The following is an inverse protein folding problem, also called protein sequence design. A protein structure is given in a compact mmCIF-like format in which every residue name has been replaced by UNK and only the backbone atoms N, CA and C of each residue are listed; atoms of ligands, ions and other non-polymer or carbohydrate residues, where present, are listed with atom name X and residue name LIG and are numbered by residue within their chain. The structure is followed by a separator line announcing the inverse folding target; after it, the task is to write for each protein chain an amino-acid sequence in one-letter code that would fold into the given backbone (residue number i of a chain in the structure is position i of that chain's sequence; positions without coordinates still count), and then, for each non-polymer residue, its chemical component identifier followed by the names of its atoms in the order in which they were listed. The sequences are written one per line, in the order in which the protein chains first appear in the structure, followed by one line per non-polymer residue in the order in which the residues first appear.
data_IF_932451888677
#
_entry.id   IF_932451888677
#
_cell.length_a   1.000
_cell.length_b   1.000
_cell.length_c   1.000
_cell.angle_alpha   90.00
_cell.angle_beta   90.00
_cell.angle_gamma   90.00
#
_symmetry.space_group_name_H-M   'P 1'
#
loop_
_entity.id
_entity.type
_entity.pdbx_description
1 polymer ?
#
# COMPACT_ATOMS: atom_id res chain seq x y z
N UNK A 1 21.67 17.48 -1.45
CA UNK A 1 22.66 16.26 -1.14
C UNK A 1 23.52 17.01 -0.29
N UNK A 2 23.23 18.04 0.89
CA UNK A 2 24.53 17.97 1.58
C UNK A 2 23.72 17.98 2.88
N UNK A 3 23.02 17.83 3.40
CA UNK A 3 22.16 17.57 4.38
C UNK A 3 21.92 15.87 5.01
N UNK A 4 22.32 14.86 4.45
CA UNK A 4 22.17 13.79 4.82
C UNK A 4 23.75 13.22 4.98
N UNK A 5 25.14 13.89 4.82
CA UNK A 5 26.18 13.79 5.74
C UNK A 5 26.61 14.09 7.15
N UNK A 6 25.73 14.75 7.82
CA UNK A 6 25.99 15.60 9.09
C UNK A 6 25.08 14.41 10.48
N UNK A 7 24.23 13.54 9.92
CA UNK A 7 23.23 12.34 11.02
C UNK A 7 24.28 11.31 11.14
N UNK A 8 25.24 10.53 10.71
CA UNK A 8 26.20 9.40 10.47
C UNK A 8 27.85 10.20 11.53
N UNK A 9 27.77 11.22 11.91
CA UNK A 9 29.12 11.37 12.85
C UNK A 9 28.29 10.95 14.44
N UNK A 10 27.23 11.42 14.78
CA UNK A 10 26.93 11.64 16.13
C UNK A 10 27.00 10.47 17.15
N UNK A 11 26.89 9.01 16.36
CA UNK A 11 26.57 7.67 17.04
C UNK A 11 27.86 7.06 17.64
N UNK A 12 28.90 6.90 17.57
CA UNK A 12 30.24 7.15 17.50
C UNK A 12 31.07 7.45 18.82
N UNK A 13 30.37 8.18 19.84
CA UNK A 13 31.27 8.74 21.17
C UNK A 13 31.00 8.59 22.24
N UNK A 14 30.27 7.20 22.99
CA UNK A 14 29.82 7.21 24.19
C UNK A 14 29.64 5.81 24.18
N UNK A 15 30.53 5.20 25.29
CA UNK A 15 31.91 5.48 25.83
C UNK A 15 32.80 3.98 26.42
N UNK A 16 33.62 4.12 26.36
CA UNK A 16 34.57 3.21 26.69
C UNK A 16 35.44 3.32 28.01
N UNK A 17 34.67 3.06 29.35
CA UNK A 17 35.32 3.18 30.80
C UNK A 17 35.46 2.20 31.41
N UNK A 18 35.92 1.83 31.70
CA UNK A 18 36.01 0.54 32.29
C UNK A 18 36.55 1.24 34.16
N UNK A 19 36.04 0.83 35.09
CA UNK A 19 36.24 0.71 36.42
C UNK A 19 35.78 -0.56 37.38
N UNK A 20 37.10 -1.42 37.68
CA UNK A 20 36.90 -2.39 38.54
C UNK A 20 36.88 -1.50 39.96
N UNK A 21 35.14 -2.64 40.71
CA UNK A 21 34.90 -2.73 41.59
C UNK A 21 34.41 -3.42 42.27
N UNK A 22 34.86 -4.26 42.75
CA UNK A 22 34.01 -5.62 43.57
C UNK A 22 33.46 -5.56 44.54
N UNK A 23 32.03 -5.36 44.17
CA UNK A 23 31.09 -5.18 45.74
C UNK A 23 30.01 -6.60 45.19
N UNK A 24 30.03 -7.55 46.30
CA UNK A 24 28.82 -8.83 46.08
C UNK A 24 27.85 -7.69 46.12
N UNK A 25 26.85 -7.40 45.31
CA UNK A 25 25.55 -7.33 44.88
C UNK A 25 24.93 -7.90 44.96
N UNK A 26 23.91 -8.65 46.12
CA UNK A 26 23.28 -9.93 45.87
C UNK A 26 21.86 -9.27 44.99
N UNK A 27 21.98 -9.24 43.99
CA UNK A 27 21.18 -8.77 42.93
C UNK A 27 19.68 -10.19 42.89
N UNK A 28 18.81 -9.62 44.20
CA UNK A 28 17.45 -10.89 43.57
C UNK A 28 16.97 -10.40 42.73
N UNK A 29 17.10 -11.33 41.54
CA UNK A 29 16.75 -11.78 40.26
C UNK A 29 15.38 -11.83 40.10
N UNK A 30 14.65 -11.55 40.97
CA UNK A 30 13.22 -11.53 41.04
C UNK A 30 12.79 -10.97 39.62
N UNK A 31 12.24 -12.52 38.73
CA UNK A 31 11.85 -12.33 37.69
C UNK A 31 10.48 -12.03 37.40
N UNK A 32 10.46 -10.50 37.63
CA UNK A 32 8.73 -9.86 37.27
C UNK A 32 8.20 -10.58 35.96
N UNK A 33 7.63 -11.35 35.53
CA UNK A 33 7.19 -12.01 34.69
C UNK A 33 6.40 -10.50 34.32
N UNK A 34 6.45 -9.62 33.60
CA UNK A 34 5.70 -8.52 32.85
C UNK A 34 4.25 -9.43 32.18
N UNK A 35 3.34 -9.09 33.42
CA UNK A 35 1.93 -9.12 32.94
C UNK A 35 1.92 -8.78 31.26
N UNK A 36 1.38 -9.99 30.99
CA UNK A 36 1.08 -9.98 28.94
C UNK A 36 0.91 -8.48 29.30
N UNK A 37 0.38 -7.56 28.61
CA UNK A 37 -0.11 -6.49 27.94
C UNK A 37 -1.56 -6.48 27.57
N UNK A 38 -2.24 -6.22 28.08
CA UNK A 38 -3.86 -6.08 27.94
C UNK A 38 -3.95 -5.71 26.44
N UNK A 39 -4.29 -6.40 25.23
CA UNK A 39 -4.52 -5.84 23.99
C UNK A 39 -5.20 -4.31 23.94
N UNK A 40 -5.41 -3.75 23.01
CA UNK A 40 -6.26 -2.64 23.23
C UNK A 40 -7.06 -2.64 22.02
N UNK A 41 -8.28 -2.30 22.35
CA UNK A 41 -8.98 -2.21 20.73
C UNK A 41 -8.81 -0.80 20.72
N UNK A 42 -8.38 -1.02 18.59
CA UNK A 42 -8.38 -0.03 17.41
C UNK A 42 -9.10 0.49 17.04
N UNK A 43 -9.42 1.18 16.35
CA UNK A 43 -10.69 1.67 15.28
C UNK A 43 -10.03 1.86 14.13
N UNK A 44 -10.95 1.29 12.67
CA UNK A 44 -10.05 1.11 11.56
C UNK A 44 -11.12 0.84 10.80
N UNK A 45 -10.72 0.96 9.68
CA UNK A 45 -11.72 0.75 8.18
C UNK A 45 -10.80 -0.10 7.44
N UNK A 46 -11.44 -0.90 6.79
CA UNK A 46 -10.26 -2.39 5.44
C UNK A 46 -11.18 -1.90 4.28
N UNK A 47 -12.00 -0.97 4.08
CA UNK A 47 -12.73 -1.27 2.87
C UNK A 47 -13.09 0.04 2.60
N UNK A 48 -12.55 0.97 1.44
CA UNK A 48 -12.71 2.03 0.94
C UNK A 48 -12.36 1.95 -0.40
N UNK A 49 -12.89 3.20 -1.30
CA UNK A 49 -12.78 3.34 -2.79
C UNK A 49 -12.61 4.79 -2.59
N UNK A 50 -11.12 5.20 -3.91
CA UNK A 50 -11.15 6.48 -4.27
C UNK A 50 -11.70 6.86 -5.68
N UNK A 51 -11.28 7.87 -6.64
CA UNK A 51 -11.22 7.85 -7.58
C UNK A 51 -10.20 7.04 -8.59
N UNK A 52 -9.16 6.32 -7.45
CA UNK A 52 -8.31 5.51 -8.07
C UNK A 52 -9.14 4.48 -8.38
N UNK A 53 -10.30 3.78 -8.54
CA UNK A 53 -11.35 3.17 -8.83
C UNK A 53 -12.52 3.57 -9.04
N UNK A 54 -13.62 3.44 -8.36
CA UNK A 54 -14.84 3.69 -8.45
C UNK A 54 -15.47 4.53 -7.42
N UNK A 55 -14.64 4.84 -6.29
CA UNK A 55 -14.83 5.94 -5.84
C UNK A 55 -15.31 7.89 -6.23
N UNK A 56 -15.85 8.49 -5.81
CA UNK A 56 -16.10 9.44 -6.31
C UNK A 56 -15.01 10.85 -5.43
N UNK A 57 -14.53 10.39 -4.82
CA UNK A 57 -13.45 11.19 -3.92
C UNK A 57 -11.98 11.17 -4.05
N UNK A 58 -10.85 12.44 -3.86
CA UNK A 58 -9.51 11.88 -4.16
C UNK A 58 -8.89 11.13 -3.08
N UNK A 59 -8.31 10.39 -3.33
CA UNK A 59 -7.33 9.41 -2.23
C UNK A 59 -7.37 10.89 -1.44
N UNK A 60 -7.12 12.22 -1.46
CA UNK A 60 -5.91 12.39 -0.32
C UNK A 60 -7.50 13.04 0.75
N UNK A 61 -8.31 13.37 0.22
CA UNK A 61 -9.48 13.72 0.86
C UNK A 61 -10.08 12.55 1.61
N UNK A 62 -10.01 10.98 1.51
CA UNK A 62 -9.91 10.49 1.98
C UNK A 62 -9.53 9.97 3.05
N UNK A 63 -8.09 10.10 3.02
CA UNK A 63 -7.00 9.68 3.95
C UNK A 63 -6.90 11.28 4.88
N UNK A 64 -7.77 11.81 4.67
CA UNK A 64 -7.66 12.97 5.78
C UNK A 64 -8.62 13.20 6.54
N UNK A 65 -10.09 12.36 6.05
CA UNK A 65 -11.40 11.96 6.58
C UNK A 65 -11.12 10.68 7.44
N UNK A 66 -10.47 9.90 7.21
CA UNK A 66 -10.31 8.65 8.04
C UNK A 66 -9.47 9.11 8.96
N UNK A 67 -8.22 10.13 8.97
CA UNK A 67 -7.60 10.56 10.02
C UNK A 67 -8.60 11.17 11.12
N UNK A 68 -9.63 12.11 10.52
CA UNK A 68 -10.75 13.51 11.10
C UNK A 68 -11.11 12.39 11.55
N UNK A 69 -11.96 11.47 11.27
CA UNK A 69 -12.77 10.83 12.54
C UNK A 69 -11.95 9.60 13.07
N UNK A 70 -10.75 10.16 13.95
CA UNK A 70 -10.25 9.25 14.57
C UNK A 70 -9.44 8.06 14.49
N UNK A 71 -9.89 7.33 13.24
CA UNK A 71 -9.71 6.15 13.03
C UNK A 71 -8.08 5.74 13.53
N UNK A 72 -7.76 4.63 13.45
CA UNK A 72 -6.16 4.33 14.22
C UNK A 72 -5.33 3.64 13.08
N UNK A 73 -6.00 2.84 12.33
CA UNK A 73 -5.31 2.40 10.68
C UNK A 73 -6.51 2.46 9.91
N UNK A 74 -6.01 2.55 8.72
CA UNK A 74 -6.98 2.11 7.45
C UNK A 74 -6.53 1.20 6.42
N UNK A 75 -7.14 0.47 5.13
CA UNK A 75 -6.91 0.21 3.90
C UNK A 75 -7.48 0.97 2.73
N UNK A 76 -6.96 1.05 1.99
CA UNK A 76 -7.38 1.59 0.98
C UNK A 76 -7.61 0.21 0.01
N UNK A 77 -8.52 0.14 -0.48
CA UNK A 77 -9.14 -0.96 -1.37
C UNK A 77 -10.35 -0.71 -2.34
N UNK A 78 -9.31 0.01 -3.25
CA UNK A 78 -10.44 0.02 -4.46
C UNK A 78 -9.92 -1.44 -4.99
N UNK A 79 -11.19 -1.42 -6.20
CA UNK A 79 -11.00 -2.40 -7.15
C UNK A 79 -9.92 -2.90 -8.06
N UNK A 80 -9.82 -3.89 -8.40
CA UNK A 80 -9.06 -4.47 -9.37
C UNK A 80 -9.41 -4.36 -10.86
N UNK A 81 -8.39 -4.49 -11.88
CA UNK A 81 -8.26 -4.29 -13.37
C UNK A 81 -8.26 -3.31 -13.97
N UNK A 82 -8.93 -1.84 -14.26
CA UNK A 82 -8.66 -1.00 -14.86
C UNK A 82 -9.44 0.24 -14.94
N UNK A 83 -8.65 1.47 -14.51
CA UNK A 83 -9.34 2.78 -14.79
C UNK A 83 -9.03 3.66 -15.21
N UNK A 84 -9.82 5.15 -15.36
CA UNK A 84 -9.33 5.89 -15.98
C UNK A 84 -8.43 7.16 -15.22
N UNK A 85 -8.69 7.53 -14.18
CA UNK A 85 -8.85 8.59 -13.23
C UNK A 85 -7.34 8.52 -12.42
N UNK A 86 -7.01 9.74 -12.39
CA UNK A 86 -5.92 9.52 -11.37
C UNK A 86 -5.78 9.81 -10.05
N UNK A 87 -7.04 9.31 -9.21
CA UNK A 87 -6.87 9.22 -7.86
C UNK A 87 -6.61 10.44 -6.78
N UNK A 88 -5.81 11.42 -7.57
CA UNK A 88 -5.65 12.65 -6.62
C UNK A 88 -6.64 14.08 -6.96
N UNK A 89 -7.52 13.49 -7.69
CA UNK A 89 -8.81 14.44 -8.16
C UNK A 89 -9.83 13.56 -8.24
N UNK A 90 -11.35 14.13 -8.04
CA UNK A 90 -12.40 14.12 -8.05
C UNK A 90 -13.36 15.33 -7.34
N UNK A 91 -14.74 15.01 -6.99
CA UNK A 91 -15.63 15.87 -6.67
C UNK A 91 -15.33 16.64 -5.60
N UNK A 92 -14.81 16.32 -4.73
CA UNK A 92 -14.11 17.45 -3.81
C UNK A 92 -12.86 18.81 -4.63
N UNK A 93 -11.97 18.29 -5.09
CA UNK A 93 -10.60 18.97 -6.31
C UNK A 93 -11.62 19.66 -7.52
N UNK A 94 -13.01 19.49 -7.59
CA UNK A 94 -13.93 20.39 -8.75
C UNK A 94 -13.77 19.49 -9.98
N UNK A 95 -13.70 18.23 -9.82
CA UNK A 95 -13.94 16.99 -11.08
C UNK A 95 -12.83 16.36 -10.99
N UNK A 96 -12.91 15.06 -11.99
CA UNK A 96 -11.85 14.14 -12.20
C UNK A 96 -10.82 14.52 -13.12
N UNK A 97 -9.46 13.70 -12.76
CA UNK A 97 -8.38 14.24 -13.82
C UNK A 97 -7.98 12.67 -14.65
N UNK A 98 -8.00 12.53 -15.96
CA UNK A 98 -7.76 11.00 -16.38
C UNK A 98 -6.09 11.23 -16.94
N UNK A 99 -6.07 9.92 -16.29
CA UNK A 99 -4.05 9.52 -16.89
C UNK A 99 -3.71 9.75 -18.37
N UNK A 100 -5.16 9.55 -18.93
CA UNK A 100 -4.21 9.49 -20.76
C UNK A 100 -4.44 11.16 -21.34
N UNK A 101 -4.85 12.26 -20.24
CA UNK A 101 -4.51 13.85 -20.70
C UNK A 101 -3.81 14.00 -19.83
N UNK A 102 -2.88 13.81 -18.43
CA UNK A 102 -1.43 14.04 -18.35
C UNK A 102 -0.53 14.05 -19.79
N UNK A 103 0.52 15.50 -19.45
CA UNK A 103 1.25 16.00 -20.56
C UNK A 103 2.01 15.34 -20.86
N UNK A 104 2.62 13.93 -20.39
CA UNK A 104 2.92 12.16 -21.02
C UNK A 104 2.12 11.83 -20.89
N UNK A 105 1.51 10.38 -21.71
CA UNK A 105 0.65 9.85 -21.19
C UNK A 105 1.11 8.25 -20.16
N UNK A 106 1.32 8.26 -18.98
CA UNK A 106 1.95 7.28 -18.01
C UNK A 106 1.49 6.17 -18.45
N UNK A 107 0.77 5.72 -19.47
CA UNK A 107 -0.07 4.07 -19.18
C UNK A 107 1.02 3.41 -19.77
N UNK A 108 1.26 2.05 -19.42
CA UNK A 108 2.57 1.22 -19.93
C UNK A 108 1.54 -0.19 -20.37
N UNK A 109 0.84 -0.70 -19.42
CA UNK A 109 -0.14 -1.31 -20.01
C UNK A 109 -0.96 -1.59 -21.17
N UNK A 110 -1.47 -2.73 -21.93
CA UNK A 110 -2.11 -3.16 -22.95
C UNK A 110 -3.29 -1.93 -22.67
N UNK A 111 -3.62 -1.31 -24.18
CA UNK A 111 -4.27 0.01 -24.57
C UNK A 111 -6.13 -0.96 -24.60
N UNK A 112 -7.03 -0.22 -23.68
CA UNK A 112 -7.89 -0.75 -23.38
C UNK A 112 -8.72 0.80 -22.84
N UNK A 113 -10.00 1.14 -23.00
CA UNK A 113 -10.56 2.38 -23.05
C UNK A 113 -11.96 1.96 -22.29
N UNK A 114 -12.36 3.20 -21.46
CA UNK A 114 -13.19 2.79 -20.84
C UNK A 114 -14.08 4.80 -20.88
N UNK A 115 -15.07 5.20 -21.02
CA UNK A 115 -15.86 6.66 -21.06
C UNK A 115 -14.65 7.32 -21.54
N UNK A 116 -14.35 7.02 -22.62
CA UNK A 116 -13.36 7.69 -23.40
C UNK A 116 -12.67 7.90 -23.49
N UNK A 117 -12.03 7.47 -22.36
CA UNK A 117 -10.56 7.65 -21.68
C UNK A 117 -9.76 6.16 -21.93
N UNK A 118 -8.35 6.33 -22.11
CA UNK A 118 -7.68 4.99 -22.02
C UNK A 118 -7.67 5.02 -20.78
N UNK A 119 -7.63 3.87 -20.06
CA UNK A 119 -7.26 2.87 -18.48
C UNK A 119 -6.29 2.69 -18.24
N UNK A 120 -5.55 2.64 -16.88
CA UNK A 120 -4.60 2.39 -16.59
C UNK A 120 -4.97 0.60 -16.00
N UNK A 121 -4.11 -0.12 -16.26
CA UNK A 121 -4.12 -1.62 -15.10
C UNK A 121 -4.18 -1.27 -14.04
N UNK A 122 -4.84 -1.76 -12.74
CA UNK A 122 -4.77 -1.31 -11.06
C UNK A 122 -3.57 -1.61 -10.82
N UNK A 123 -2.79 -2.82 -11.15
CA UNK A 123 -1.05 -3.17 -11.19
C UNK A 123 -0.51 -2.08 -11.35
N UNK A 124 -0.53 -1.30 -12.36
CA UNK A 124 0.17 -0.02 -12.81
C UNK A 124 0.34 0.81 -11.70
N UNK A 125 -1.36 1.40 -11.79
CA UNK A 125 -1.70 2.32 -10.48
C UNK A 125 -1.31 2.08 -8.88
N UNK A 126 -1.51 1.02 -8.92
CA UNK A 126 -0.54 0.59 -7.60
C UNK A 126 0.71 0.68 -7.46
N UNK A 127 1.49 0.02 -8.34
CA UNK A 127 3.07 1.02 -8.40
C UNK A 127 3.54 2.05 -8.11
N UNK A 128 2.94 2.38 -9.56
CA UNK A 128 3.25 4.13 -9.88
C UNK A 128 2.68 5.05 -9.20
N UNK A 129 1.61 5.10 -8.48
CA UNK A 129 0.68 6.14 -7.98
C UNK A 129 -0.11 5.68 -7.06
N UNK A 130 -1.05 5.66 -6.90
CA UNK A 130 -1.63 4.83 -5.41
C UNK A 130 -0.74 4.86 -4.08
N UNK A 131 -0.06 4.02 -4.52
CA UNK A 131 1.37 3.84 -3.44
C UNK A 131 2.11 4.88 -2.84
N UNK A 132 2.42 6.00 -3.78
CA UNK A 132 2.89 6.84 -4.08
C UNK A 132 2.23 8.11 -2.51
N UNK A 133 0.77 7.88 -3.02
CA UNK A 133 -0.08 8.81 -2.46
C UNK A 133 -0.12 8.23 -0.65
N UNK A 134 -0.04 6.90 -0.60
CA UNK A 134 -0.25 6.07 0.63
C UNK A 134 0.75 6.37 1.70
N UNK A 135 2.07 6.63 0.95
CA UNK A 135 3.22 6.85 1.57
C UNK A 135 3.21 8.94 2.14
N UNK A 136 2.90 9.53 0.99
CA UNK A 136 2.65 10.77 1.61
C UNK A 136 1.58 10.98 2.12
N UNK A 137 0.23 9.90 2.63
CA UNK A 137 -0.59 9.96 3.71
C UNK A 137 -0.29 9.59 5.07
N UNK A 138 0.72 8.71 5.25
CA UNK A 138 1.85 7.56 5.86
C UNK A 138 2.48 9.12 7.01
N UNK A 139 3.19 10.04 5.81
CA UNK A 139 4.37 11.12 6.11
C UNK A 139 3.54 12.11 7.08
N UNK A 140 2.38 12.41 6.73
CA UNK A 140 1.17 13.04 6.84
C UNK A 140 0.62 12.93 8.45
N UNK A 141 0.61 11.28 8.69
CA UNK A 141 -0.22 11.00 9.99
C UNK A 141 0.66 9.70 10.20
N UNK A 142 1.96 10.20 10.88
CA UNK A 142 2.79 9.66 11.35
C UNK A 142 2.00 8.49 12.36
N UNK A 143 1.36 8.46 13.16
CA UNK A 143 0.86 8.22 13.96
C UNK A 143 -0.42 6.89 13.58
N UNK A 144 -1.03 6.55 12.51
CA UNK A 144 -0.95 6.02 11.80
C UNK A 144 -1.09 4.34 11.14
N UNK A 145 -1.69 3.59 11.14
CA UNK A 145 -1.48 2.45 10.40
C UNK A 145 -2.27 2.57 8.46
N UNK A 146 -1.46 2.63 7.69
CA UNK A 146 -2.31 3.02 6.79
C UNK A 146 -2.07 2.26 5.83
N UNK A 147 -3.13 0.90 4.90
CA UNK A 147 -2.09 -0.03 4.30
C UNK A 147 -2.40 0.51 2.59
N UNK A 148 -1.56 -0.19 1.81
CA UNK A 148 -2.58 -0.24 0.53
C UNK A 148 -3.09 -1.58 0.24
N UNK A 149 -4.31 -1.82 -0.08
CA UNK A 149 -4.39 -3.08 -0.21
C UNK A 149 -5.62 -2.75 -1.66
N UNK A 150 -6.15 -4.06 -2.19
CA UNK A 150 -6.93 -3.70 -3.58
C UNK A 150 -8.03 -4.83 -3.22
N UNK A 151 -9.43 -4.44 -3.51
CA UNK A 151 -10.63 -5.30 -3.72
C UNK A 151 -10.67 -6.12 -5.09
N UNK A 152 -9.86 -7.49 -4.77
CA UNK A 152 -9.50 -8.25 -5.84
C UNK A 152 -10.54 -8.64 -6.28
N UNK A 153 -11.00 -9.05 -7.44
CA UNK A 153 -12.07 -9.64 -8.59
C UNK A 153 -11.82 -10.94 -8.36
N UNK A 154 -12.32 -11.70 -7.02
CA UNK A 154 -11.87 -13.15 -7.78
C UNK A 154 -12.15 -13.83 -8.33
N UNK A 155 -11.11 -14.61 -8.81
CA UNK A 155 -11.87 -15.62 -10.12
C UNK A 155 -12.44 -16.97 -9.40
N UNK A 156 -14.32 -16.73 -10.16
CA UNK A 156 -15.17 -17.50 -9.66
C UNK A 156 -15.95 -17.35 -8.52
N UNK A 157 -15.84 -16.27 -7.52
CA UNK A 157 -16.02 -15.27 -6.68
C UNK A 157 -16.76 -14.00 -6.74
N UNK A 158 -17.03 -13.44 -5.20
CA UNK A 158 -17.14 -12.20 -4.93
C UNK A 158 -15.98 -11.62 -5.02
N UNK A 159 -15.57 -9.96 -4.71
CA UNK A 159 -14.55 -9.61 -4.20
C UNK A 159 -14.15 -9.79 -2.94
N UNK A 160 -13.19 -9.46 -2.87
CA UNK A 160 -12.12 -9.47 -1.60
C UNK A 160 -10.99 -8.47 -1.50
N UNK A 161 -11.16 -8.02 0.13
CA UNK A 161 -10.31 -7.05 0.11
C UNK A 161 -8.71 -8.05 0.72
N UNK A 162 -7.68 -7.83 -0.53
CA UNK A 162 -6.71 -8.24 -0.33
C UNK A 162 -5.03 -7.16 0.03
N UNK A 163 -4.40 -7.38 0.73
CA UNK A 163 -3.14 -6.73 0.81
C UNK A 163 -1.88 -7.52 0.80
N UNK A 164 -0.70 -6.64 0.32
CA UNK A 164 0.42 -7.76 0.66
C UNK A 164 1.33 -6.85 1.61
N UNK A 165 1.49 -7.19 2.23
CA UNK A 165 2.29 -6.22 3.53
C UNK A 165 3.50 -5.84 3.04
N UNK A 166 4.68 -7.37 2.73
CA UNK A 166 6.01 -7.46 2.55
C UNK A 166 6.11 -6.11 1.26
N UNK A 167 7.34 -5.64 1.59
CA UNK A 167 7.84 -4.46 1.14
C UNK A 167 7.01 -3.23 1.41
N UNK A 168 5.76 -3.01 1.66
CA UNK A 168 5.05 -1.93 2.25
C UNK A 168 5.78 -0.80 2.88
N UNK A 169 5.91 -1.44 4.05
CA UNK A 169 6.70 -0.93 5.55
C UNK A 169 7.97 -1.30 5.32
N UNK A 170 8.16 -1.49 4.40
CA UNK A 170 10.49 -1.48 4.24
C UNK A 170 10.63 0.17 4.31
N UNK A 171 11.68 0.50 5.30
CA UNK A 171 12.29 1.59 5.98
C UNK A 171 13.03 1.98 5.07
N UNK A 172 13.63 1.63 4.14
CA UNK A 172 14.65 2.08 3.11
C UNK A 172 14.33 2.26 2.00
N UNK A 173 13.16 1.60 1.37
CA UNK A 173 12.86 1.11 0.13
C UNK A 173 11.21 0.74 -0.10
N UNK A 174 10.36 1.51 0.77
CA UNK A 174 9.09 1.01 0.67
C UNK A 174 8.50 0.94 -1.12
N UNK A 175 8.01 -0.17 -1.20
CA UNK A 175 6.92 -0.46 -2.50
C UNK A 175 5.97 -1.09 -2.56
N UNK A 176 5.35 -1.34 -3.30
CA UNK A 176 3.98 -1.72 -3.24
C UNK A 176 3.73 -3.39 -4.90
N UNK A 177 5.39 -2.92 -5.14
CA UNK A 177 5.09 -4.61 -6.06
C UNK A 177 4.83 -6.02 -6.10
N UNK A 178 5.09 -6.41 -5.00
CA UNK A 178 4.20 -7.71 -4.67
C UNK A 178 2.49 -7.49 -4.76
N UNK A 179 2.00 -6.70 -4.60
CA UNK A 179 0.67 -6.33 -4.62
C UNK A 179 0.36 -6.10 -6.07
N UNK A 180 0.96 -5.11 -6.47
CA UNK A 180 0.69 -4.80 -7.95
C UNK A 180 1.01 -6.37 -8.64
N UNK A 181 2.24 -7.08 -8.36
CA UNK A 181 2.02 -8.07 -9.18
C UNK A 181 0.98 -9.33 -8.83
N UNK A 182 0.58 -9.50 -7.76
CA UNK A 182 -0.70 -10.30 -7.03
C UNK A 182 -1.89 -9.80 -7.77
N UNK A 183 -2.38 -8.08 -8.19
CA UNK A 183 -3.57 -7.79 -9.24
C UNK A 183 -3.38 -8.20 -10.22
N UNK A 184 -2.17 -7.94 -11.18
CA UNK A 184 -1.77 -8.07 -12.07
C UNK A 184 -1.84 -10.05 -12.86
N UNK A 185 -1.68 -10.68 -11.69
CA UNK A 185 -1.59 -12.41 -11.85
C UNK A 185 -2.37 -13.02 -11.86
N UNK A 186 -3.65 -12.36 -10.73
CA UNK A 186 -4.71 -12.62 -10.06
C UNK A 186 -5.88 -12.46 -10.32
N UNK A 187 -5.62 -10.91 -10.57
CA UNK A 187 -7.55 -10.54 -10.59
C UNK A 187 -8.18 -10.82 -11.78
N UNK A 188 -9.48 -10.97 -11.89
CA UNK A 188 -10.47 -11.79 -12.77
C UNK A 188 -10.67 -10.47 -14.07
N UNK A 189 -10.81 -9.63 -13.47
CA UNK A 189 -10.90 -7.81 -14.52
C UNK A 189 -9.72 -7.78 -14.99
N UNK A 190 -8.14 -7.88 -14.71
CA UNK A 190 -7.49 -7.15 -15.30
C UNK A 190 -6.70 -8.26 -16.69
N UNK A 191 -6.86 -7.68 -17.69
CA UNK A 191 -6.93 -8.31 -19.35
C UNK A 191 -5.25 -7.63 -19.71
N UNK A 192 -4.02 -7.18 -19.04
CA UNK A 192 -3.03 -6.79 -19.57
C UNK A 192 -2.23 -7.99 -19.77
N UNK A 193 -1.55 -7.99 -21.00
CA UNK A 193 -0.60 -9.68 -21.44
C UNK A 193 0.78 -8.42 -21.05
N UNK A 194 0.75 -7.13 -22.05
CA UNK A 194 1.89 -6.89 -21.97
C UNK A 194 2.58 -6.04 -21.40
N UNK A 195 2.27 -5.37 -20.40
CA UNK A 195 2.79 -4.30 -19.72
C UNK A 195 3.12 -5.16 -18.35
N UNK A 196 2.14 -5.72 -17.68
CA UNK A 196 2.86 -6.55 -16.63
C UNK A 196 4.33 -7.71 -17.03
N UNK A 197 3.78 -8.58 -18.42
CA UNK A 197 5.03 -8.75 -18.87
C UNK A 197 6.31 -8.09 -18.53
N UNK A 198 6.22 -6.87 -19.07
CA UNK A 198 7.59 -6.17 -19.35
C UNK A 198 8.32 -5.90 -17.97
N UNK A 199 7.30 -6.16 -16.93
CA UNK A 199 7.95 -6.12 -15.49
C UNK A 199 8.75 -6.94 -15.14
N UNK A 200 8.57 -8.27 -15.67
CA UNK A 200 8.84 -9.61 -15.23
C UNK A 200 8.37 -10.25 -14.72
N UNK A 201 6.94 -10.08 -14.86
CA UNK A 201 5.69 -11.11 -14.31
C UNK A 201 4.78 -12.13 -14.91
N UNK A 202 4.25 -12.88 -14.35
CA UNK A 202 3.85 -14.14 -15.01
C UNK A 202 2.57 -14.51 -15.15
N UNK A 203 1.21 -13.71 -15.59
CA UNK A 203 0.08 -14.37 -15.05
C UNK A 203 -0.11 -16.10 -15.30
N UNK A 204 -1.34 -16.15 -14.11
CA UNK A 204 -1.66 -17.49 -13.95
C UNK A 204 -2.30 -17.79 -15.44
N UNK A 205 -1.68 -18.96 -15.18
CA UNK A 205 -2.46 -19.78 -16.82
C UNK A 205 -4.08 -20.78 -16.34
N UNK A 206 -4.25 -20.37 -15.37
CA UNK A 206 -5.48 -20.69 -14.92
C UNK A 206 -7.03 -20.14 -15.37
N UNK A 207 -7.55 -20.59 -15.59
CA UNK A 207 -9.50 -19.75 -15.99
C UNK A 207 -10.03 -18.68 -14.89
N UNK A 208 -10.21 -17.74 -15.17
CA UNK A 208 -11.06 -16.90 -13.89
C UNK A 208 -12.57 -17.71 -13.35
N UNK A 209 -11.93 -18.84 -12.87
CA UNK A 209 -12.97 -19.46 -11.82
C UNK A 209 -11.70 -19.77 -10.87
N UNK A 210 -12.62 -20.79 -9.43
CA UNK A 210 -12.08 -21.14 -8.22
C UNK A 210 -10.60 -21.91 -8.75
N UNK A 211 -10.01 -22.26 -9.45
CA UNK A 211 -9.13 -23.08 -9.18
C UNK A 211 -7.79 -21.57 -9.21
N UNK A 212 -7.82 -20.52 -9.84
CA UNK A 212 -7.15 -19.34 -9.88
C UNK A 212 -7.21 -18.86 -8.42
N UNK A 213 -8.51 -18.68 -8.02
CA UNK A 213 -8.29 -18.42 -6.85
C UNK A 213 -7.92 -19.17 -5.54
N UNK A 214 -7.59 -20.27 -5.79
CA UNK A 214 -6.88 -20.79 -4.96
C UNK A 214 -5.09 -21.07 -4.94
N UNK A 215 -5.12 -20.90 -6.57
CA UNK A 215 -3.47 -20.46 -6.65
C UNK A 215 -2.87 -19.27 -5.83
N UNK A 216 -3.60 -18.03 -6.28
CA UNK A 216 -3.37 -17.12 -5.74
C UNK A 216 -3.29 -16.95 -4.17
N UNK A 217 -3.92 -17.95 -3.23
CA UNK A 217 -3.50 -18.10 -1.51
C UNK A 217 -2.73 -18.95 -1.55
N UNK A 218 -2.04 -19.68 -2.41
CA UNK A 218 -0.83 -21.25 -2.20
C UNK A 218 0.12 -20.96 -1.61
#
# INVERSE_FOLDING_TARGET
MKLLRDYRKNVLKKGLSALLGAGMMFLSYGAATAAPEKGKWITGDFHQHTTYSDGSYSYGLMMEKSNYYGLDWWAQSGHGGGFTRWGKYGVDTGGDVFFDLLPSNPIIGDVKFSGGHQIMWRWQSLRDWAFLDCLEARDMYPEKVIIQGVEWNVPGHEHCSVSNLNEQFNETNPNCKVLAEFDYKFDKSDADITGGAAQGWTKSALPNLHPKAVEAVA
#
